data_IF_735609754376
#
_entry.id   IF_735609754376
#
_cell.length_a   1.000
_cell.length_b   1.000
_cell.length_c   1.000
_cell.angle_alpha   90.00
_cell.angle_beta   90.00
_cell.angle_gamma   90.00
#
_symmetry.space_group_name_H-M   'P 1'
#
loop_
_entity.id
_entity.type
_entity.pdbx_description
1 polymer ?
#
# COMPACT_ATOMS: atom_id res chain seq x y z
N UNK A 1 22.84 -1.45 21.58
CA UNK A 1 22.75 -0.35 21.08
C UNK A 1 21.32 -0.14 21.05
N UNK A 2 20.90 0.06 22.61
CA UNK A 2 19.56 0.18 23.22
C UNK A 2 19.17 1.42 22.14
N UNK A 3 18.33 1.77 21.51
CA UNK A 3 17.90 2.78 21.41
C UNK A 3 16.97 3.76 22.53
N UNK A 4 17.49 5.25 22.32
CA UNK A 4 16.09 5.68 23.31
C UNK A 4 14.77 6.01 23.25
N UNK A 5 14.67 6.26 24.11
CA UNK A 5 12.62 5.82 24.23
C UNK A 5 11.64 6.65 23.41
N UNK A 6 12.35 7.89 23.47
CA UNK A 6 11.85 9.07 22.33
C UNK A 6 12.12 8.61 20.77
N UNK A 7 13.42 7.41 20.40
CA UNK A 7 13.55 7.25 18.95
C UNK A 7 12.91 6.40 18.44
N UNK A 8 13.16 5.35 19.47
CA UNK A 8 11.79 4.44 19.10
C UNK A 8 10.25 4.81 19.08
N UNK A 9 9.85 5.24 20.12
CA UNK A 9 8.32 5.65 19.25
C UNK A 9 8.32 6.34 18.03
N UNK A 10 9.51 7.36 17.55
CA UNK A 10 9.01 7.89 16.13
C UNK A 10 9.50 6.79 14.93
N UNK A 11 10.31 6.18 15.44
CA UNK A 11 10.61 4.94 14.19
C UNK A 11 9.10 3.77 14.46
N UNK A 12 8.39 3.37 14.87
CA UNK A 12 6.91 3.05 15.46
C UNK A 12 6.05 3.57 14.80
N UNK A 13 6.15 4.90 15.00
CA UNK A 13 5.08 5.84 14.12
C UNK A 13 5.24 5.89 12.74
N UNK A 14 6.31 5.86 12.13
CA UNK A 14 6.61 6.04 10.85
C UNK A 14 6.88 4.50 10.40
N UNK A 15 6.98 3.22 10.54
CA UNK A 15 6.21 1.99 10.40
C UNK A 15 4.91 2.12 10.24
N UNK A 16 4.19 2.02 11.05
CA UNK A 16 2.75 2.47 11.55
C UNK A 16 1.92 3.27 9.82
N UNK A 17 2.31 4.12 10.08
CA UNK A 17 2.41 5.17 9.04
C UNK A 17 2.39 4.05 7.36
N UNK A 18 3.52 4.38 7.47
CA UNK A 18 3.86 3.23 5.75
C UNK A 18 3.00 2.05 5.87
N UNK A 19 2.82 1.47 7.00
CA UNK A 19 1.88 0.35 7.05
C UNK A 19 0.59 1.12 6.71
N UNK A 20 0.04 1.61 6.96
CA UNK A 20 -1.33 1.93 6.67
C UNK A 20 -1.67 2.63 5.33
N UNK A 21 -0.39 3.35 4.82
CA UNK A 21 -0.82 3.92 3.12
C UNK A 21 -0.42 2.18 2.49
N UNK A 22 0.60 1.72 2.87
CA UNK A 22 0.90 0.29 1.86
C UNK A 22 -0.32 -1.06 1.88
N UNK A 23 -1.11 -0.41 3.16
CA UNK A 23 -2.24 -1.77 3.29
C UNK A 23 -3.04 -1.22 2.54
N UNK A 24 -3.39 0.72 2.08
CA UNK A 24 -4.38 0.62 1.58
C UNK A 24 -4.43 0.44 0.15
N UNK A 25 -3.14 0.30 -0.53
CA UNK A 25 -2.79 0.04 -1.93
C UNK A 25 -2.91 -1.33 -2.46
N UNK A 26 -2.68 -2.34 -1.15
CA UNK A 26 -2.75 -3.42 -1.19
C UNK A 26 -4.63 -3.91 -1.10
N UNK A 27 -4.95 -2.57 -0.73
CA UNK A 27 -6.63 -3.05 -1.00
C UNK A 27 -6.94 -2.64 -2.43
N UNK A 28 -6.43 -1.40 -3.07
CA UNK A 28 -6.98 -1.21 -4.49
C UNK A 28 -6.22 -2.11 -4.91
N UNK A 29 -5.33 -2.35 -4.76
CA UNK A 29 -4.98 -3.75 -6.30
C UNK A 29 -5.58 -4.79 -5.97
N UNK A 30 -6.42 -5.70 -4.89
CA UNK A 30 -7.27 -6.75 -4.73
C UNK A 30 -8.11 -6.20 -5.47
N UNK A 31 -8.56 -4.84 -5.24
CA UNK A 31 -10.02 -4.42 -6.49
C UNK A 31 -9.59 -4.57 -7.41
N UNK A 32 -8.45 -4.22 -8.13
CA UNK A 32 -8.10 -4.61 -9.43
C UNK A 32 -8.06 -5.40 -9.86
N UNK A 33 -8.04 -6.71 -8.80
CA UNK A 33 -7.88 -8.30 -9.46
C UNK A 33 -9.27 -8.70 -9.50
N UNK A 34 -9.63 -7.92 -8.48
CA UNK A 34 -11.32 -8.37 -8.25
C UNK A 34 -12.38 -8.31 -9.26
N UNK A 35 -12.49 -7.08 -9.79
CA UNK A 35 -13.02 -6.36 -11.15
C UNK A 35 -11.89 -5.59 -12.12
N UNK A 36 -11.52 -6.59 -12.66
CA UNK A 36 -10.27 -5.90 -13.95
C UNK A 36 -11.25 -5.27 -14.70
N UNK A 37 -12.32 -5.44 -15.59
CA UNK A 37 -12.92 -5.21 -16.62
C UNK A 37 -13.54 -3.24 -16.26
N UNK A 38 -13.29 -3.48 -15.19
CA UNK A 38 -14.11 -2.05 -14.32
C UNK A 38 -12.71 -0.86 -13.97
N UNK A 39 -11.54 -1.77 -13.61
CA UNK A 39 -10.92 -1.32 -12.68
C UNK A 39 -9.27 -1.07 -12.95
N UNK A 40 -9.42 -2.29 -13.92
CA UNK A 40 -7.55 -1.89 -14.94
C UNK A 40 -7.91 -1.13 -16.34
N UNK A 41 -6.70 -1.14 -16.56
CA UNK A 41 -6.30 -0.54 -18.12
C UNK A 41 -6.49 -1.69 -18.96
N UNK A 42 -7.32 -1.43 -20.27
CA UNK A 42 -7.40 -1.95 -21.03
C UNK A 42 -5.88 -2.50 -21.40
N UNK A 43 -5.47 -1.52 -22.14
CA UNK A 43 -4.09 -1.70 -22.85
C UNK A 43 -3.21 -2.39 -21.89
N UNK A 44 -3.22 -2.48 -21.02
CA UNK A 44 -2.30 -3.25 -19.62
C UNK A 44 -2.73 -4.45 -19.06
N UNK A 45 -4.30 -4.64 -19.79
CA UNK A 45 -5.09 -6.39 -19.05
C UNK A 45 -4.23 -7.36 -20.00
N UNK A 46 -3.92 -7.63 -21.30
CA UNK A 46 -2.94 -8.55 -21.83
C UNK A 46 -1.35 -9.00 -20.94
N UNK A 47 -0.87 -7.86 -20.59
CA UNK A 47 0.33 -8.27 -19.72
C UNK A 47 0.31 -8.69 -18.69
N UNK A 48 -0.78 -7.96 -17.54
CA UNK A 48 -1.55 -8.59 -16.38
C UNK A 48 -1.52 -9.96 -16.59
N UNK A 49 -3.01 -10.59 -17.70
CA UNK A 49 -3.07 -12.06 -17.89
C UNK A 49 -1.76 -12.62 -18.02
N UNK A 50 -0.72 -12.20 -18.64
CA UNK A 50 0.88 -12.91 -18.86
C UNK A 50 1.14 -13.12 -17.17
N UNK A 51 1.17 -12.16 -16.98
CA UNK A 51 2.05 -12.15 -15.47
C UNK A 51 1.35 -12.13 -13.66
N UNK A 52 0.24 -13.08 -14.33
CA UNK A 52 -0.89 -12.53 -12.77
C UNK A 52 -0.21 -13.68 -11.83
N UNK A 53 0.66 -14.76 -12.09
CA UNK A 53 1.49 -15.43 -10.66
C UNK A 53 2.25 -15.05 -10.13
N UNK A 54 3.19 -13.74 -10.73
CA UNK A 54 4.07 -13.08 -10.13
C UNK A 54 3.25 -11.82 -9.49
N UNK A 55 2.16 -10.94 -10.01
CA UNK A 55 1.12 -10.42 -9.57
C UNK A 55 0.92 -10.45 -8.31
N UNK A 56 0.14 -11.71 -7.97
CA UNK A 56 -0.42 -12.61 -7.24
C UNK A 56 0.77 -12.13 -5.76
N UNK A 57 1.94 -13.31 -6.31
CA UNK A 57 2.74 -13.22 -5.34
C UNK A 57 3.41 -11.75 -4.95
N UNK A 58 3.43 -10.92 -5.51
CA UNK A 58 3.83 -9.47 -5.21
C UNK A 58 3.03 -8.62 -4.18
N UNK A 59 1.45 -9.04 -4.46
CA UNK A 59 0.42 -8.49 -3.98
C UNK A 59 0.34 -9.54 -2.64
N UNK A 60 0.74 -10.84 -1.95
CA UNK A 60 0.95 -11.38 -1.14
C UNK A 60 1.96 -11.05 -0.09
N UNK A 61 3.37 -10.60 -1.03
CA UNK A 61 4.30 -10.21 0.06
C UNK A 61 4.37 -8.66 0.55
N UNK A 62 2.95 -8.42 0.09
CA UNK A 62 3.10 -6.38 0.13
C UNK A 62 1.79 -6.59 1.60
N UNK A 63 1.30 -7.63 1.71
CA UNK A 63 0.46 -7.57 2.77
C UNK A 63 0.96 -7.92 3.47
N UNK A 64 1.79 -9.45 3.53
CA UNK A 64 2.81 -9.80 4.56
C UNK A 64 3.97 -8.63 5.55
N UNK A 65 4.30 -7.92 4.84
CA UNK A 65 4.84 -6.46 4.78
C UNK A 65 4.06 -5.79 5.62
N UNK A 66 2.69 -5.12 5.06
CA UNK A 66 1.98 -4.26 5.54
C UNK A 66 1.63 -4.85 7.21
N UNK A 67 1.84 -5.69 7.08
CA UNK A 67 1.31 -6.92 8.66
C UNK A 67 2.22 -6.94 9.86
N UNK A 68 3.53 -6.81 8.83
CA UNK A 68 4.90 -7.20 9.95
C UNK A 68 5.37 -5.18 10.62
N UNK A 69 5.32 -4.62 9.53
CA UNK A 69 4.90 -2.65 9.83
C UNK A 69 3.97 -2.50 10.44
N UNK A 70 3.15 -2.88 10.60
CA UNK A 70 1.94 -2.51 11.49
C UNK A 70 2.15 -3.39 12.84
N UNK A 71 2.28 -4.21 13.20
CA UNK A 71 2.98 -5.58 14.16
C UNK A 71 3.95 -4.54 14.67
N UNK A 72 5.47 -4.60 14.02
CA UNK A 72 6.32 -3.72 14.53
C UNK A 72 6.12 -2.72 14.55
N UNK A 73 5.68 -1.94 13.97
CA UNK A 73 4.82 -0.52 14.61
C UNK A 73 4.58 0.22 15.66
N UNK A 74 3.18 -0.99 15.92
CA UNK A 74 2.75 -0.88 17.74
C UNK A 74 3.38 -1.32 18.17
N UNK A 75 4.10 -2.33 18.48
CA UNK A 75 4.88 -2.65 19.15
C UNK A 75 6.43 -1.75 19.82
N UNK A 76 6.41 -0.40 18.79
CA UNK A 76 7.43 0.06 19.15
C UNK A 76 6.94 1.97 19.73
N UNK A 77 5.77 2.17 19.35
CA UNK A 77 5.04 3.34 19.60
C UNK A 77 3.74 3.13 20.48
N UNK A 78 3.51 2.00 20.54
CA UNK A 78 2.39 1.52 21.40
C UNK A 78 0.46 1.63 20.46
N UNK A 79 -0.19 1.84 21.29
CA UNK A 79 -1.57 1.99 20.51
C UNK A 79 -1.41 3.61 20.00
N UNK A 80 -1.84 2.99 18.40
CA UNK A 80 -1.62 4.14 17.66
C UNK A 80 -2.44 3.75 16.71
N UNK A 81 -3.72 4.74 15.89
CA UNK A 81 -4.60 4.81 15.53
C UNK A 81 -3.98 4.37 13.85
N UNK A 82 -2.80 4.91 13.28
CA UNK A 82 -2.69 4.61 12.34
C UNK A 82 -2.03 3.03 12.30
N UNK A 83 -1.54 2.68 13.25
CA UNK A 83 -1.24 1.15 12.97
C UNK A 83 -2.08 0.17 12.99
N UNK A 84 -3.23 0.28 13.91
CA UNK A 84 -4.62 -0.31 13.86
C UNK A 84 -5.84 -0.27 12.45
N UNK A 85 -5.15 1.02 12.09
CA UNK A 85 -5.66 1.36 10.33
C UNK A 85 -5.18 0.49 9.32
N UNK A 86 -3.43 0.30 9.59
CA UNK A 86 -2.47 -0.51 8.70
C UNK A 86 -2.88 -1.97 8.99
N UNK A 87 -3.31 -2.94 10.47
CA UNK A 87 -3.43 -4.06 10.84
C UNK A 87 -4.95 -4.42 9.88
N UNK A 88 -5.43 -3.62 10.27
CA UNK A 88 -7.76 -3.50 9.62
C UNK A 88 -7.49 -3.59 8.12
N UNK A 89 -6.75 -2.42 7.09
CA UNK A 89 -6.37 -2.46 5.84
C UNK A 89 -5.57 -4.22 5.08
N UNK A 90 -4.94 -4.27 6.11
CA UNK A 90 -3.81 -5.85 5.69
C UNK A 90 -5.14 -7.01 5.54
N UNK A 91 -5.66 -7.00 6.41
CA UNK A 91 -7.03 -7.40 7.16
C UNK A 91 -7.71 -8.14 6.07
N UNK A 92 -8.25 -6.77 5.41
CA UNK A 92 -9.43 -6.53 4.32
C UNK A 92 -8.79 -7.16 3.00
N UNK A 93 -7.33 -6.85 2.61
CA UNK A 93 -5.73 -7.05 1.21
C UNK A 93 -5.95 -8.47 1.67
N UNK A 94 -5.76 -8.78 2.59
CA UNK A 94 -5.63 -10.67 2.83
C UNK A 94 -7.10 -11.58 2.67
N UNK A 95 -8.17 -10.88 2.74
CA UNK A 95 -9.34 -11.63 3.31
C UNK A 95 -9.71 -11.12 1.28
N UNK A 96 -9.74 -10.36 0.86
CA UNK A 96 -9.94 -10.17 -0.54
C UNK A 96 -8.95 -10.81 -1.30
N UNK A 97 -7.84 -10.94 -1.63
CA UNK A 97 -6.73 -11.69 -2.09
C UNK A 97 -6.41 -13.11 -2.22
N UNK A 98 -6.82 -13.82 -0.63
CA UNK A 98 -6.83 -15.42 -0.13
C UNK A 98 -7.98 -16.02 -1.29
N UNK A 99 -9.79 -15.29 -1.53
CA UNK A 99 -10.27 -16.04 -2.15
C UNK A 99 -9.51 -15.69 -3.75
N UNK A 100 -9.06 -16.49 -3.81
CA UNK A 100 -8.77 -17.71 -5.52
C UNK A 100 -9.27 -15.94 -6.57
N UNK A 101 -8.57 -14.82 -6.89
CA UNK A 101 -9.19 -14.30 -7.62
C UNK A 101 -8.99 -14.98 -9.18
N UNK A 102 -10.35 -15.95 -9.56
CA UNK A 102 -10.53 -16.45 -10.67
C UNK A 102 -11.36 -16.03 -11.72
N UNK A 103 -11.58 -14.28 -11.47
CA UNK A 103 -12.31 -13.79 -12.88
C UNK A 103 -11.55 -12.84 -13.21
N UNK A 104 -10.38 -12.95 -14.12
CA UNK A 104 -10.04 -11.87 -15.17
C UNK A 104 -11.13 -13.55 -16.32
N UNK A 105 -12.25 -12.53 -16.17
CA UNK A 105 -13.24 -13.35 -16.93
C UNK A 105 -13.51 -12.04 -18.19
N UNK A 106 -13.15 -11.73 -19.00
CA UNK A 106 -13.23 -10.61 -20.08
C UNK A 106 -15.05 -10.77 -20.45
N UNK A 107 -15.55 -10.12 -19.41
CA UNK A 107 -16.93 -9.63 -19.85
C UNK A 107 -17.06 -8.48 -21.50
N UNK A 108 -16.73 -8.70 -22.11
CA UNK A 108 -17.10 -8.03 -23.88
C UNK A 108 -16.77 -7.06 -23.82
N UNK A 109 -16.56 -6.52 -25.36
CA UNK A 109 -16.11 -5.14 -25.50
C UNK A 109 -16.75 -4.34 -24.59
N UNK A 110 -16.18 -3.42 -24.21
CA UNK A 110 -16.48 -2.34 -22.87
C UNK A 110 -15.07 -1.20 -23.39
N UNK A 111 -15.76 0.10 -23.94
CA UNK A 111 -15.05 1.14 -24.31
C UNK A 111 -14.49 2.07 -23.24
N UNK A 112 -14.71 1.84 -21.47
CA UNK A 112 -14.47 2.32 -20.59
C UNK A 112 -13.98 1.63 -19.29
N UNK A 113 -12.61 1.88 -19.04
CA UNK A 113 -12.03 1.72 -17.69
C UNK A 113 -11.86 2.95 -16.91
N UNK A 114 -11.57 2.62 -15.16
CA UNK A 114 -11.16 3.81 -14.78
C UNK A 114 -9.94 3.75 -14.41
N UNK A 115 -9.23 3.00 -14.90
CA UNK A 115 -8.06 2.76 -14.98
C UNK A 115 -7.03 2.87 -13.36
N UNK A 116 -7.80 2.53 -12.29
CA UNK A 116 -7.71 2.60 -10.87
C UNK A 116 -5.80 1.73 -10.71
N UNK A 117 -5.76 0.99 -11.73
CA UNK A 117 -4.14 0.16 -11.85
C UNK A 117 -3.10 1.32 -11.85
N UNK A 118 -3.11 1.50 -13.34
CA UNK A 118 -2.25 2.96 -13.02
C UNK A 118 -1.83 3.69 -11.94
N UNK A 119 -3.23 4.47 -11.25
CA UNK A 119 -3.37 5.16 -10.31
C UNK A 119 -2.39 4.11 -9.06
N UNK A 120 -2.78 3.06 -8.66
CA UNK A 120 -2.12 1.94 -7.64
C UNK A 120 -0.21 2.13 -7.97
N UNK A 121 0.19 1.84 -9.24
CA UNK A 121 1.13 2.08 -9.32
C UNK A 121 1.85 3.22 -9.63
N UNK A 122 1.46 4.37 -9.89
CA UNK A 122 1.92 5.87 -9.90
C UNK A 122 1.90 5.92 -8.23
N UNK A 123 1.05 5.51 -7.38
CA UNK A 123 1.38 6.14 -6.04
C UNK A 123 2.17 5.23 -5.30
N UNK A 124 2.08 3.94 -5.76
CA UNK A 124 2.87 3.04 -5.38
C UNK A 124 4.65 3.33 -5.51
N UNK A 125 5.15 3.71 -6.75
CA UNK A 125 6.62 4.40 -7.44
C UNK A 125 7.07 5.63 -7.02
N UNK A 126 5.89 6.70 -6.73
CA UNK A 126 5.87 7.92 -6.24
C UNK A 126 6.47 7.53 -4.65
N UNK A 127 5.58 6.80 -4.14
CA UNK A 127 6.02 6.28 -2.59
C UNK A 127 7.40 5.61 -2.31
N UNK A 128 7.23 4.96 -3.26
CA UNK A 128 8.69 4.17 -3.28
C UNK A 128 10.01 5.07 -3.29
N UNK A 129 9.89 6.11 -4.12
CA UNK A 129 11.34 6.81 -4.83
C UNK A 129 11.04 8.29 -3.80
N UNK A 130 9.93 8.50 -3.04
CA UNK A 130 9.97 10.23 -2.91
C UNK A 130 9.62 10.05 -1.07
N UNK A 131 9.48 9.00 -0.62
CA UNK A 131 9.49 8.45 0.65
C UNK A 131 11.24 8.71 1.34
N UNK A 132 11.64 7.52 0.74
CA UNK A 132 13.12 7.66 1.27
C UNK A 132 13.80 8.76 0.40
N UNK A 133 13.62 8.74 -0.48
CA UNK A 133 14.44 10.44 -0.37
C UNK A 133 14.48 12.02 0.34
N UNK A 134 12.98 11.60 0.39
CA UNK A 134 12.70 12.92 1.42
C UNK A 134 13.29 12.87 3.13
N UNK A 135 13.34 11.17 3.46
CA UNK A 135 14.13 10.58 4.49
C UNK A 135 15.46 11.01 4.50
N UNK A 136 16.12 10.58 3.43
CA UNK A 136 17.69 10.80 2.73
C UNK A 136 18.20 12.50 2.68
N UNK A 137 17.48 13.28 2.28
CA UNK A 137 17.96 14.31 2.07
C UNK A 137 16.79 15.68 2.64
N UNK A 138 16.34 15.33 4.49
CA UNK A 138 15.62 16.00 5.05
C UNK A 138 16.38 17.37 5.23
N UNK A 139 16.18 18.24 5.17
CA UNK A 139 17.01 19.98 5.37
C UNK A 139 16.61 19.95 6.56
N UNK A 140 15.38 19.79 7.49
CA UNK A 140 14.67 19.43 8.29
C UNK A 140 14.25 18.48 9.08
N UNK A 141 13.84 17.82 10.86
CA UNK A 141 13.35 17.21 11.47
C UNK A 141 12.12 17.60 11.43
N UNK A 142 11.34 17.59 10.61
CA UNK A 142 9.90 17.93 10.87
C UNK A 142 8.78 16.36 10.66
N UNK A 143 7.95 17.00 11.42
CA UNK A 143 6.59 15.98 11.29
C UNK A 143 6.00 15.80 10.02
N UNK A 144 5.86 14.66 9.86
CA UNK A 144 5.35 14.21 8.09
C UNK A 144 3.58 15.21 8.33
N UNK A 145 2.22 14.77 9.17
CA UNK A 145 1.71 16.00 9.39
C UNK A 145 1.76 17.03 10.08
N UNK A 146 2.41 18.10 9.49
CA UNK A 146 2.50 19.16 9.96
C UNK A 146 1.40 20.02 10.05
N UNK A 147 1.32 21.19 11.29
CA UNK A 147 0.24 22.63 10.47
C UNK A 147 0.88 23.58 9.41
N UNK A 148 -0.14 23.21 8.12
CA UNK A 148 0.53 24.19 7.11
C UNK A 148 0.63 22.89 5.80
N UNK A 149 0.46 21.68 5.68
CA UNK A 149 1.08 20.53 5.00
C UNK A 149 0.07 20.82 3.61
N UNK A 150 -1.22 21.14 3.76
CA UNK A 150 -2.26 21.85 2.56
C UNK A 150 -1.79 22.82 1.49
N UNK A 151 -0.50 23.37 2.09
CA UNK A 151 -0.61 24.63 1.06
C UNK A 151 0.81 24.43 0.49
N UNK A 152 1.77 23.63 1.06
CA UNK A 152 3.03 23.25 0.58
C UNK A 152 2.96 22.51 -0.96
#
# INVERSE_FOLDING_TARGET
>A
MALSGGVRKAVGQRACVTAGLLGMLCVLAALCFLLPDWLVTRDALPVYSAHLPVLRRVLGASIFATFALAAVGLLLAGRNRHGLAGLLLGGVALFMGGSQVESLGLSGPRHFSVGLDYFVLELLVLGLLFVPLEALFALHRTPVFRPGWQTD
#
